data_IF_103460677097
#
_entry.id   IF_103460677097
#
_cell.length_a   1.000
_cell.length_b   1.000
_cell.length_c   1.000
_cell.angle_alpha   90.00
_cell.angle_beta   90.00
_cell.angle_gamma   90.00
#
_symmetry.space_group_name_H-M   'P 1'
#
loop_
_entity.id
_entity.type
_entity.pdbx_description
1 polymer ?
#
# COMPACT_ATOMS: atom_id res chain seq x y z
N UNK A 1 6.32 13.24 59.45
CA UNK A 1 6.42 12.61 58.61
C UNK A 1 6.78 13.32 57.17
N UNK A 2 8.14 12.97 56.25
CA UNK A 2 8.53 13.37 55.36
C UNK A 2 7.57 14.24 54.04
N UNK A 3 7.99 15.47 53.70
CA UNK A 3 8.88 15.60 53.28
C UNK A 3 8.82 16.12 51.60
N UNK A 4 8.72 17.53 50.32
CA UNK A 4 9.62 17.36 49.17
C UNK A 4 8.70 17.01 48.45
N UNK A 5 8.33 17.76 47.13
CA UNK A 5 9.04 18.62 46.52
C UNK A 5 8.60 18.84 44.92
N UNK A 6 7.84 20.15 44.31
CA UNK A 6 7.77 21.17 43.87
C UNK A 6 9.04 20.75 42.26
N UNK A 7 8.20 20.81 41.27
CA UNK A 7 8.80 21.58 39.90
C UNK A 7 9.75 21.03 39.01
N UNK A 8 9.66 20.96 37.58
CA UNK A 8 9.56 21.57 36.27
C UNK A 8 11.45 21.02 36.03
N UNK A 9 11.22 19.96 34.76
CA UNK A 9 11.87 20.70 33.74
C UNK A 9 12.01 19.50 32.32
N UNK A 10 11.43 20.57 31.16
CA UNK A 10 12.34 20.06 29.74
C UNK A 10 13.82 19.62 29.85
N UNK A 11 14.11 18.70 28.95
CA UNK A 11 15.84 18.73 28.76
C UNK A 11 16.26 17.27 27.60
N UNK A 12 16.24 17.35 26.54
CA UNK A 12 17.07 16.87 25.63
C UNK A 12 18.24 15.85 26.18
N UNK A 13 18.92 14.74 25.96
CA UNK A 13 19.73 14.15 25.53
C UNK A 13 19.29 12.54 25.12
N UNK A 14 20.20 12.11 23.78
CA UNK A 14 20.13 10.72 23.06
C UNK A 14 21.57 10.07 23.44
N UNK A 15 21.73 8.83 23.06
CA UNK A 15 21.25 7.61 22.63
C UNK A 15 21.26 6.15 23.36
N UNK A 16 20.76 4.97 23.16
CA UNK A 16 21.84 4.04 22.35
C UNK A 16 21.42 3.37 21.08
N UNK A 17 22.42 2.31 20.85
CA UNK A 17 22.43 2.01 19.21
C UNK A 17 21.99 1.03 18.84
N UNK A 18 22.24 0.90 17.41
CA UNK A 18 21.64 -0.09 16.44
C UNK A 18 22.40 -1.41 16.34
N UNK A 19 21.28 -2.37 15.87
CA UNK A 19 21.61 -3.81 14.70
C UNK A 19 21.44 -3.64 13.98
N UNK A 20 21.49 -3.63 12.96
CA UNK A 20 20.97 -4.26 11.71
C UNK A 20 20.28 -5.02 11.22
N UNK A 21 19.40 -5.58 10.88
CA UNK A 21 19.40 -6.66 9.23
C UNK A 21 18.23 -6.87 8.94
N UNK A 22 17.57 -6.40 7.53
CA UNK A 22 16.93 -7.12 6.52
C UNK A 22 15.61 -7.40 7.24
N UNK A 23 14.80 -6.68 6.13
CA UNK A 23 14.27 -7.23 4.79
C UNK A 23 13.29 -6.88 4.11
N UNK A 24 13.52 -6.21 2.64
CA UNK A 24 12.40 -5.71 1.83
C UNK A 24 10.90 -5.84 1.77
N UNK A 25 10.18 -4.93 2.03
CA UNK A 25 9.13 -5.51 1.24
C UNK A 25 8.88 -3.88 0.60
N UNK A 26 7.95 -3.81 -0.60
CA UNK A 26 7.45 -2.42 -1.07
C UNK A 26 6.67 -2.10 -1.20
N UNK A 27 6.91 -0.64 -0.27
CA UNK A 27 5.09 0.10 -0.78
C UNK A 27 5.07 0.94 -2.10
N UNK A 28 4.21 0.58 -3.14
CA UNK A 28 3.66 1.55 -4.11
C UNK A 28 2.39 2.29 -4.06
N UNK A 29 2.37 3.51 -3.84
CA UNK A 29 1.19 4.69 -4.23
C UNK A 29 2.24 5.84 -4.33
N UNK A 30 2.93 6.01 -5.55
CA UNK A 30 3.09 7.74 -6.07
C UNK A 30 4.50 7.98 -5.10
N UNK A 31 5.58 7.81 -6.17
CA UNK A 31 6.61 8.94 -6.31
C UNK A 31 6.70 9.44 -7.55
N UNK A 32 6.61 10.47 -7.93
CA UNK A 32 6.35 11.43 -9.22
C UNK A 32 8.20 11.95 -8.98
N UNK A 33 9.04 11.47 -9.80
CA UNK A 33 10.36 12.16 -10.20
C UNK A 33 10.41 12.35 -11.58
N UNK A 34 10.95 13.58 -11.80
CA UNK A 34 11.09 13.87 -13.85
C UNK A 34 10.58 14.88 -14.19
N UNK A 35 10.21 16.02 -14.05
CA UNK A 35 10.17 16.67 -15.24
C UNK A 35 11.08 17.62 -14.65
N UNK A 36 12.14 18.43 -16.01
CA UNK A 36 13.41 18.72 -15.59
C UNK A 36 12.97 19.92 -16.34
N UNK A 37 13.81 21.21 -15.26
CA UNK A 37 13.65 22.53 -15.51
C UNK A 37 12.80 23.71 -15.56
N UNK A 38 13.27 25.06 -15.43
CA UNK A 38 14.22 25.70 -14.64
C UNK A 38 13.82 26.27 -13.26
N UNK A 39 14.95 26.44 -12.59
CA UNK A 39 14.62 26.93 -10.92
C UNK A 39 14.19 28.49 -11.69
N UNK A 40 12.72 28.90 -11.15
CA UNK A 40 12.88 30.40 -10.83
C UNK A 40 12.00 30.19 -9.49
N UNK A 41 12.18 29.93 -8.11
CA UNK A 41 11.83 30.27 -6.94
C UNK A 41 11.31 31.80 -6.82
N UNK A 42 10.07 31.32 -7.09
CA UNK A 42 9.58 32.56 -5.82
C UNK A 42 8.43 31.98 -5.14
N UNK A 43 8.62 31.27 -3.21
CA UNK A 43 7.90 30.97 -2.71
C UNK A 43 6.77 31.46 -2.30
N UNK A 44 5.78 31.59 -2.08
CA UNK A 44 4.30 32.44 -1.39
C UNK A 44 5.05 33.01 0.04
N UNK A 45 5.66 34.18 -0.12
CA UNK A 45 6.00 34.25 1.34
C UNK A 45 4.55 34.94 2.32
N UNK A 46 4.23 33.97 3.40
CA UNK A 46 3.27 33.99 4.05
C UNK A 46 4.06 34.94 5.24
N UNK A 47 4.12 36.25 5.61
CA UNK A 47 4.47 37.08 6.89
C UNK A 47 4.36 38.44 6.34
N UNK A 48 3.55 39.33 6.70
CA UNK A 48 3.75 40.56 6.47
C UNK A 48 4.56 41.96 5.90
N UNK A 49 5.16 41.25 4.99
CA UNK A 49 5.33 42.42 3.90
C UNK A 49 4.22 42.64 2.68
N UNK A 50 4.17 43.82 2.82
CA UNK A 50 3.26 44.50 1.82
C UNK A 50 4.21 44.37 0.35
N UNK A 51 3.35 43.54 -0.47
CA UNK A 51 4.02 43.81 -1.93
C UNK A 51 5.13 44.77 -2.23
N UNK A 52 5.89 45.25 -1.65
CA UNK A 52 6.72 47.08 -1.76
C UNK A 52 6.51 47.63 -3.65
N UNK A 53 6.06 46.55 -4.17
CA UNK A 53 5.81 47.03 -6.15
C UNK A 53 4.69 46.79 -6.25
N UNK A 54 3.30 46.87 -6.37
CA UNK A 54 2.68 46.64 -7.88
C UNK A 54 3.25 47.29 -8.97
N UNK A 55 3.08 45.97 -10.11
CA UNK A 55 3.54 46.42 -11.25
C UNK A 55 2.93 47.68 -11.57
N UNK A 56 3.43 47.77 -12.46
CA UNK A 56 3.05 49.41 -13.18
C UNK A 56 1.85 49.06 -14.33
N UNK A 57 1.63 48.23 -14.81
CA UNK A 57 -0.15 47.44 -15.08
C UNK A 57 -0.92 46.73 -14.24
N UNK A 58 -0.82 46.98 -13.04
CA UNK A 58 -1.69 46.66 -12.32
C UNK A 58 -1.80 47.87 -11.27
N UNK A 59 -0.90 48.70 -11.40
CA UNK A 59 -1.30 49.68 -10.62
C UNK A 59 -2.28 50.74 -11.72
N UNK A 60 -1.78 50.74 -12.79
CA UNK A 60 -2.21 51.46 -13.76
C UNK A 60 -4.23 51.18 -14.13
N UNK A 61 -4.68 49.88 -13.63
CA UNK A 61 -5.59 49.93 -13.85
C UNK A 61 -6.89 50.74 -12.73
N UNK A 62 -6.27 50.92 -11.40
CA UNK A 62 -6.43 51.52 -10.12
C UNK A 62 -6.17 53.39 -10.30
N UNK A 63 -5.42 53.49 -11.03
CA UNK A 63 -5.10 54.94 -11.25
C UNK A 63 -5.77 55.62 -12.42
N UNK A 64 -6.49 54.64 -13.23
CA UNK A 64 -7.45 54.93 -14.31
C UNK A 64 -9.33 55.18 -13.64
N UNK A 65 -8.93 54.45 -12.31
CA UNK A 65 -10.30 54.87 -11.48
C UNK A 65 -10.57 55.87 -10.31
N UNK A 66 -9.17 56.53 -10.19
CA UNK A 66 -8.49 57.71 -9.42
C UNK A 66 -8.58 58.48 -10.04
N UNK A 67 -8.51 58.84 -11.26
CA UNK A 67 -8.22 59.92 -11.81
C UNK A 67 -9.53 60.86 -12.56
N UNK A 68 -10.78 59.79 -12.39
CA UNK A 68 -12.11 60.27 -12.78
C UNK A 68 -13.09 61.11 -11.54
N UNK A 69 -11.97 60.76 -10.47
CA UNK A 69 -12.60 61.36 -9.12
C UNK A 69 -12.31 63.15 -9.09
N UNK A 70 -13.66 63.41 -7.85
CA UNK A 70 -13.07 65.06 -7.53
C UNK A 70 -11.79 65.06 -6.74
N UNK A 71 -11.09 66.42 -6.40
CA UNK A 71 -10.40 66.63 -5.51
C UNK A 71 -11.12 66.29 -4.15
N UNK A 72 -12.03 66.55 -3.88
CA UNK A 72 -12.96 66.49 -2.23
C UNK A 72 -13.32 64.94 -2.20
N UNK A 73 -13.14 64.03 -3.49
CA UNK A 73 -13.69 62.46 -3.30
C UNK A 73 -12.25 61.93 -2.76
N UNK A 74 -11.22 62.30 -3.21
CA UNK A 74 -9.34 61.82 -3.30
C UNK A 74 -9.36 62.57 -1.79
N UNK A 75 -9.66 63.73 -1.26
CA UNK A 75 -9.04 63.54 0.19
C UNK A 75 -10.26 62.92 1.41
N UNK A 76 -11.30 62.90 0.64
CA UNK A 76 -12.36 61.70 1.65
C UNK A 76 -12.15 60.10 1.41
N UNK A 77 -11.39 59.80 0.35
CA UNK A 77 -10.65 58.11 0.56
C UNK A 77 -9.47 58.49 1.33
N UNK A 78 -9.07 59.37 1.05
CA UNK A 78 -7.85 59.66 2.09
C UNK A 78 -8.03 59.53 3.59
N UNK A 79 -8.87 59.89 4.27
CA UNK A 79 -9.35 60.55 5.58
C UNK A 79 -10.09 59.83 6.10
N UNK A 80 -11.60 58.90 5.54
CA UNK A 80 -12.99 58.09 5.78
C UNK A 80 -12.39 56.92 5.35
N UNK A 81 -12.23 55.94 6.16
CA UNK A 81 -11.77 54.27 6.02
C UNK A 81 -13.01 53.69 5.45
N UNK A 82 -14.16 54.29 5.82
CA UNK A 82 -15.63 53.36 5.18
C UNK A 82 -15.57 53.90 3.86
N UNK A 83 -15.12 55.15 3.37
CA UNK A 83 -15.51 55.53 1.66
C UNK A 83 -14.09 54.69 1.01
N UNK A 84 -13.09 54.54 1.28
CA UNK A 84 -11.94 53.94 1.05
C UNK A 84 -12.34 52.09 0.98
N UNK A 85 -13.22 51.93 1.66
CA UNK A 85 -13.17 50.28 1.56
C UNK A 85 -14.53 50.23 0.86
N UNK A 86 -15.89 50.95 0.50
CA UNK A 86 -16.58 51.15 -0.26
C UNK A 86 -15.85 51.43 -1.60
N UNK A 87 -14.96 52.39 -2.06
CA UNK A 87 -14.37 52.44 -3.34
C UNK A 87 -13.36 51.29 -4.20
N UNK A 88 -12.81 50.04 -2.82
CA UNK A 88 -12.49 49.20 -3.19
C UNK A 88 -13.76 47.89 -3.52
N UNK A 89 -14.94 47.87 -2.76
CA UNK A 89 -15.56 46.80 -2.93
C UNK A 89 -16.49 47.44 -3.92
N UNK A 90 -16.23 48.49 -4.82
CA UNK A 90 -16.44 49.57 -6.21
C UNK A 90 -15.76 48.47 -7.21
N UNK A 91 -14.68 47.82 -7.04
CA UNK A 91 -13.44 47.57 -8.43
C UNK A 91 -13.91 46.22 -8.78
N UNK A 92 -13.99 46.01 -9.58
CA UNK A 92 -14.43 44.71 -10.47
C UNK A 92 -13.24 43.94 -10.14
N UNK A 93 -12.33 43.89 -10.13
CA UNK A 93 -10.90 43.12 -9.55
C UNK A 93 -10.99 42.53 -8.21
N UNK A 94 -11.64 43.49 -7.03
CA UNK A 94 -11.59 43.08 -6.01
C UNK A 94 -13.02 42.12 -5.74
N UNK A 95 -14.34 42.50 -6.46
CA UNK A 95 -15.58 41.82 -6.31
C UNK A 95 -14.81 39.91 -7.27
N UNK A 96 -14.01 40.28 -8.03
CA UNK A 96 -14.05 38.79 -8.40
C UNK A 96 -12.84 38.17 -7.87
N UNK A 97 -12.02 38.68 -7.38
CA UNK A 97 -11.46 38.07 -5.84
C UNK A 97 -12.12 37.75 -5.09
N UNK A 98 -12.89 38.27 -4.51
CA UNK A 98 -14.11 38.07 -3.54
C UNK A 98 -14.91 36.81 -3.99
N UNK A 99 -15.33 36.78 -4.98
CA UNK A 99 -16.16 35.71 -5.68
C UNK A 99 -15.35 34.23 -5.33
N UNK A 100 -13.86 34.59 -6.31
CA UNK A 100 -13.31 33.34 -6.16
C UNK A 100 -12.79 32.90 -5.06
N UNK A 101 -12.60 33.64 -4.01
CA UNK A 101 -12.39 32.91 -2.59
C UNK A 101 -13.84 32.49 -1.68
N UNK A 102 -14.76 33.12 -1.85
CA UNK A 102 -16.07 32.75 -1.40
C UNK A 102 -16.37 31.21 -2.22
N UNK A 103 -16.05 31.21 -3.53
CA UNK A 103 -16.19 29.83 -4.23
C UNK A 103 -15.38 28.39 -4.27
N UNK A 104 -13.90 28.90 -3.87
CA UNK A 104 -13.20 28.22 -3.19
C UNK A 104 -13.48 27.32 -2.30
N UNK A 105 -14.01 28.65 -1.08
CA UNK A 105 -14.60 28.43 0.11
C UNK A 105 -15.80 27.33 0.33
N UNK A 106 -16.67 27.56 -0.73
CA UNK A 106 -17.98 26.54 -0.67
C UNK A 106 -17.20 25.31 -1.73
N UNK A 107 -16.76 25.01 -2.38
CA UNK A 107 -16.58 23.85 -3.45
C UNK A 107 -15.20 22.85 -2.56
N UNK A 108 -14.83 23.32 -1.66
CA UNK A 108 -13.93 22.48 -0.53
C UNK A 108 -14.59 22.49 0.52
N UNK A 109 -15.63 22.89 0.75
CA UNK A 109 -16.69 22.82 2.19
C UNK A 109 -17.73 21.34 1.75
N UNK A 110 -17.57 21.35 0.05
CA UNK A 110 -18.90 20.51 -0.35
C UNK A 110 -18.08 19.64 -0.78
N UNK A 111 -16.58 19.07 -1.16
CA UNK A 111 -15.59 17.98 -1.06
C UNK A 111 -15.79 17.37 0.19
N UNK A 112 -15.18 17.84 0.96
CA UNK A 112 -15.03 17.59 2.30
C UNK A 112 -16.22 16.60 2.70
N UNK A 113 -17.69 17.58 2.80
CA UNK A 113 -18.65 16.70 3.26
C UNK A 113 -18.99 15.76 2.35
N UNK A 114 -18.91 15.48 1.00
CA UNK A 114 -18.98 14.39 -0.06
C UNK A 114 -17.82 13.29 0.21
N UNK A 115 -16.67 13.34 0.31
CA UNK A 115 -15.65 12.55 0.98
C UNK A 115 -16.28 11.88 2.44
N UNK A 116 -16.76 13.06 3.56
CA UNK A 116 -16.87 12.28 4.70
C UNK A 116 -18.27 11.29 4.32
N UNK A 117 -18.98 11.30 3.88
CA UNK A 117 -20.08 10.42 3.50
C UNK A 117 -20.03 9.30 2.37
N UNK A 118 -18.55 9.13 1.88
CA UNK A 118 -17.98 8.29 0.84
C UNK A 118 -17.16 7.38 2.24
N UNK A 119 -16.41 7.82 3.25
CA UNK A 119 -15.73 6.63 4.58
C UNK A 119 -16.41 5.76 4.53
N UNK A 120 -17.56 5.61 5.30
CA UNK A 120 -18.14 4.10 5.61
C UNK A 120 -18.22 3.18 4.55
N UNK A 121 -19.16 3.70 3.03
CA UNK A 121 -18.56 2.80 2.05
C UNK A 121 -17.03 2.33 1.89
N UNK A 122 -15.83 2.77 1.48
CA UNK A 122 -15.14 2.98 1.73
C UNK A 122 -14.51 1.76 2.82
N UNK A 123 -14.67 2.05 4.46
CA UNK A 123 -14.84 1.26 5.32
C UNK A 123 -15.05 -0.19 5.21
N UNK A 124 -16.28 -0.31 4.53
CA UNK A 124 -16.63 -1.88 4.16
C UNK A 124 -16.30 -2.32 3.35
N UNK A 125 -15.98 -2.10 1.80
CA UNK A 125 -15.26 -2.63 0.59
C UNK A 125 -13.87 -3.19 1.35
N UNK A 126 -13.31 -2.03 2.27
CA UNK A 126 -11.79 -2.45 3.06
C UNK A 126 -12.01 -3.79 3.68
N UNK A 127 -12.89 -3.96 4.25
CA UNK A 127 -13.69 -5.28 5.52
C UNK A 127 -13.22 -6.22 4.46
N UNK A 128 -14.09 -6.30 3.49
CA UNK A 128 -14.64 -7.13 2.41
C UNK A 128 -13.27 -7.44 1.68
N UNK A 129 -12.65 -6.68 1.11
CA UNK A 129 -11.18 -7.25 1.05
C UNK A 129 -10.11 -8.09 1.53
N UNK A 130 -10.13 -7.45 3.00
CA UNK A 130 -9.65 -7.83 4.00
C UNK A 130 -10.12 -9.44 5.12
N UNK A 131 -11.24 -9.65 4.49
CA UNK A 131 -12.16 -10.92 4.86
C UNK A 131 -11.89 -12.16 3.75
N UNK A 132 -11.58 -11.49 2.58
CA UNK A 132 -10.81 -12.28 1.47
C UNK A 132 -9.67 -12.96 1.18
N UNK A 133 -9.06 -11.94 1.63
CA UNK A 133 -7.89 -12.26 1.08
C UNK A 133 -7.24 -13.63 2.08
N UNK A 134 -7.37 -13.84 3.29
CA UNK A 134 -7.12 -15.03 4.57
C UNK A 134 -7.94 -16.02 3.54
N UNK A 135 -9.18 -15.67 3.48
CA UNK A 135 -10.34 -16.63 3.31
C UNK A 135 -9.32 -17.32 2.24
N UNK A 136 -8.87 -16.84 0.55
CA UNK A 136 -8.30 -17.49 -0.01
C UNK A 136 -7.07 -17.84 -0.30
N UNK A 137 -6.54 -17.85 0.42
CA UNK A 137 -5.28 -18.17 1.19
C UNK A 137 -5.61 -19.05 1.99
N UNK A 138 -6.11 -19.48 3.02
CA UNK A 138 -6.85 -20.73 3.94
C UNK A 138 -7.29 -21.69 3.30
N UNK A 139 -7.80 -21.46 2.31
CA UNK A 139 -8.72 -22.72 1.21
C UNK A 139 -7.82 -23.07 0.55
N UNK A 140 -6.76 -22.21 -0.29
CA UNK A 140 -5.49 -22.66 -1.18
C UNK A 140 -4.67 -23.46 -0.36
N UNK A 141 -4.18 -23.30 1.46
CA UNK A 141 -3.29 -24.23 1.64
C UNK A 141 -3.73 -25.30 2.22
N UNK A 142 -5.32 -25.28 2.84
CA UNK A 142 -5.80 -26.14 3.57
C UNK A 142 -6.34 -27.70 1.70
N UNK A 143 -6.40 -27.81 0.96
CA UNK A 143 -6.19 -28.01 -0.47
C UNK A 143 -4.97 -28.38 -1.03
N UNK A 144 -4.43 -27.61 -0.20
CA UNK A 144 -2.72 -28.05 -1.36
C UNK A 144 -2.25 -29.38 0.00
N UNK A 145 -2.16 -29.31 0.91
CA UNK A 145 -2.16 -29.55 2.32
C UNK A 145 -2.76 -31.17 2.21
N UNK A 146 -4.26 -31.26 1.86
CA UNK A 146 -4.79 -32.62 1.25
C UNK A 146 -4.38 -33.27 0.50
N UNK A 147 -4.25 -32.51 -0.77
CA UNK A 147 -3.66 -32.92 -2.16
C UNK A 147 -2.53 -33.53 -1.22
N UNK A 148 -1.27 -33.12 -1.05
CA UNK A 148 0.06 -34.10 -0.36
C UNK A 148 -0.49 -34.94 0.14
N UNK A 149 -1.62 -35.27 1.06
CA UNK A 149 -1.69 -36.13 2.13
C UNK A 149 -1.99 -37.37 0.81
N UNK A 150 -3.42 -36.88 0.17
CA UNK A 150 -3.90 -38.23 -0.90
C UNK A 150 -2.75 -38.51 -1.84
N UNK A 151 -1.49 -37.78 -2.16
CA UNK A 151 -1.07 -38.23 -3.05
C UNK A 151 -0.09 -39.44 -2.33
N UNK A 152 0.65 -38.85 -1.24
CA UNK A 152 1.39 -39.84 -0.45
C UNK A 152 0.79 -40.71 0.04
N UNK A 153 -0.56 -40.61 0.80
CA UNK A 153 -1.30 -42.04 0.63
C UNK A 153 -0.99 -43.44 -0.41
N UNK A 154 -1.39 -42.43 -1.61
CA UNK A 154 -1.57 -43.64 -2.74
C UNK A 154 -0.05 -44.23 -2.96
N UNK A 155 1.18 -43.08 -3.31
CA UNK A 155 1.88 -43.70 -3.23
C UNK A 155 2.45 -44.43 -2.36
N UNK A 156 2.32 -44.88 -1.27
CA UNK A 156 2.70 -45.46 0.04
C UNK A 156 2.12 -46.36 -0.96
N UNK A 157 0.86 -46.84 -0.69
CA UNK A 157 -0.39 -47.86 -0.80
C UNK A 157 0.28 -48.78 -2.30
N UNK A 158 0.38 -47.82 -3.20
CA UNK A 158 1.54 -48.28 -4.04
C UNK A 158 2.74 -49.28 -3.96
N UNK A 159 3.70 -48.57 -3.47
CA UNK A 159 4.77 -49.17 -2.78
C UNK A 159 4.82 -50.53 -2.24
N UNK A 160 3.80 -50.56 -1.13
CA UNK A 160 3.41 -51.55 0.03
C UNK A 160 2.49 -52.57 -1.17
N UNK A 161 2.06 -52.39 -1.99
CA UNK A 161 1.71 -53.34 -2.70
C UNK A 161 2.66 -54.19 -3.48
N UNK A 162 3.71 -53.05 -4.46
CA UNK A 162 4.58 -53.36 -5.37
C UNK A 162 5.45 -54.46 -4.75
N UNK A 163 5.63 -53.90 -3.56
CA UNK A 163 6.65 -54.87 -2.42
C UNK A 163 6.20 -56.33 -2.20
N UNK A 164 4.99 -56.17 -1.95
CA UNK A 164 4.04 -57.63 -1.79
C UNK A 164 3.98 -58.34 -2.70
N UNK A 165 3.74 -58.02 -3.96
CA UNK A 165 3.98 -58.33 -5.52
C UNK A 165 5.10 -58.89 -5.67
N UNK A 166 6.31 -58.85 -5.38
CA UNK A 166 7.75 -59.07 -5.78
C UNK A 166 7.92 -60.08 -4.76
N UNK A 167 7.43 -60.07 -3.52
CA UNK A 167 7.97 -60.91 -2.40
C UNK A 167 7.18 -61.85 -2.82
N UNK A 168 6.15 -62.50 -3.40
CA UNK A 168 5.14 -63.10 -3.52
C UNK A 168 5.72 -63.98 -4.91
N UNK A 169 6.12 -63.20 -5.84
CA UNK A 169 6.74 -63.54 -7.42
C UNK A 169 8.53 -64.71 -6.75
N UNK A 170 8.98 -63.85 -5.80
CA UNK A 170 10.39 -64.70 -5.18
C UNK A 170 10.19 -65.65 -4.70
N UNK A 171 8.68 -65.75 -3.89
CA UNK A 171 8.58 -67.27 -3.06
C UNK A 171 7.99 -68.27 -4.46
N UNK A 172 7.00 -67.79 -4.99
CA UNK A 172 7.08 -68.93 -6.30
C UNK A 172 7.92 -69.46 -7.37
N UNK A 173 8.79 -68.37 -7.64
CA UNK A 173 10.28 -68.83 -8.36
C UNK A 173 10.99 -69.71 -7.18
N UNK A 174 11.37 -69.68 -5.78
CA UNK A 174 11.99 -70.37 -5.07
C UNK A 174 11.73 -71.79 -5.19
N UNK A 175 10.63 -71.52 -4.89
CA UNK A 175 9.49 -72.95 -5.00
C UNK A 175 9.51 -74.08 -6.46
N UNK A 176 9.46 -72.81 -7.54
CA UNK A 176 9.67 -73.63 -8.84
C UNK A 176 10.62 -74.25 -9.03
N UNK A 177 12.05 -73.21 -8.40
CA UNK A 177 13.38 -73.66 -8.69
C UNK A 177 13.98 -75.15 -7.67
N UNK A 178 13.23 -74.88 -6.58
CA UNK A 178 13.37 -75.84 -5.44
C UNK A 178 12.95 -77.40 -6.42
N UNK A 179 11.34 -77.38 -6.92
CA UNK A 179 11.12 -78.41 -7.82
C UNK A 179 11.91 -79.01 -8.78
N UNK A 180 12.06 -78.13 -9.62
CA UNK A 180 12.94 -78.08 -10.87
C UNK A 180 14.29 -78.95 -10.61
N UNK A 181 14.83 -78.47 -9.28
CA UNK A 181 16.48 -79.35 -8.88
C UNK A 181 15.87 -80.72 -8.32
N UNK A 182 14.71 -81.31 -7.77
CA UNK A 182 14.28 -82.14 -7.14
C UNK A 182 13.95 -83.38 -8.18
N UNK A 183 13.16 -82.44 -9.28
CA UNK A 183 13.06 -83.42 -10.76
C UNK A 183 14.48 -83.70 -11.42
N UNK A 184 15.73 -82.81 -11.56
CA UNK A 184 16.40 -83.20 -12.23
C UNK A 184 17.39 -83.94 -11.51
N UNK A 185 17.61 -84.22 -10.14
CA UNK A 185 18.58 -84.63 -9.02
C UNK A 185 17.83 -86.33 -9.31
N UNK A 186 16.66 -86.55 -9.40
CA UNK A 186 15.76 -87.66 -9.68
C UNK A 186 16.43 -88.38 -11.30
N UNK A 187 16.07 -87.46 -12.33
CA UNK A 187 16.67 -88.10 -13.63
C UNK A 187 18.37 -88.41 -13.49
N UNK A 188 19.20 -87.71 -12.50
CA UNK A 188 20.50 -87.94 -12.77
C UNK A 188 21.20 -89.26 -11.94
N UNK A 189 19.99 -90.15 -10.95
CA UNK A 189 20.46 -90.96 -10.56
C UNK A 189 19.99 -92.58 -11.04
N UNK A 190 19.42 -91.86 -12.41
CA UNK A 190 19.05 -93.85 -13.35
C UNK A 190 20.50 -93.82 -14.08
N UNK A 191 21.11 -94.21 -13.66
CA UNK A 191 22.18 -95.41 -13.98
C UNK A 191 21.94 -96.28 -14.69
N UNK A 192 22.14 -96.64 -16.14
CA UNK A 192 21.69 -97.39 -16.72
C UNK A 192 21.50 -99.02 -16.40
N UNK A 193 20.39 -99.53 -16.37
CA UNK A 193 20.21 -101.32 -16.49
C UNK A 193 21.40 -101.79 -17.04
N UNK A 194 21.87 -102.64 -16.48
CA UNK A 194 22.87 -103.59 -16.62
C UNK A 194 21.83 -104.59 -17.40
N UNK A 195 21.54 -104.98 -18.49
CA UNK A 195 21.20 -105.85 -19.09
C UNK A 195 22.41 -107.30 -19.29
N UNK A 196 22.42 -108.56 -18.44
CA UNK A 196 22.10 -109.68 -18.15
C UNK A 196 22.85 -110.52 -17.31
#
# INVERSE_FOLDING_TARGET
FHQRGSKDQQGQSRPPPEVSSSSQQQQPWYSPSLVSSPSSSSRPQTSGQIPAHVSPGEAAGIITFLKDKSVDELRKLLSDKDAYQQFLLSLDQVKIQNNIKDELRRETLQLARENLEKEPQIMELRNQVSYQEPHFLVHFTMYNKLFRYLFLRTLCSSFYSAKSSVQLSLQLRKKSLMSWKDRKKRSSSSTPLVLF
#
